data_IF_814204331058
#
_entry.id   IF_814204331058
#
_cell.length_a   1.000
_cell.length_b   1.000
_cell.length_c   1.000
_cell.angle_alpha   90.00
_cell.angle_beta   90.00
_cell.angle_gamma   90.00
#
_symmetry.space_group_name_H-M   'P 1'
#
loop_
_entity.id
_entity.type
_entity.pdbx_description
1 polymer ?
#
# COMPACT_ATOMS: atom_id res chain seq x y z
N UNK A 1 43.86 -6.16 -7.02
CA UNK A 1 43.85 -5.81 -5.56
C UNK A 1 42.22 -5.86 -5.39
N UNK A 2 41.22 -6.29 -5.10
CA UNK A 2 39.90 -6.58 -5.33
C UNK A 2 38.51 -6.28 -4.11
N UNK A 3 38.46 -4.65 -4.11
CA UNK A 3 37.84 -4.20 -2.42
C UNK A 3 36.76 -5.03 -2.77
N UNK A 4 37.06 -5.96 -1.37
CA UNK A 4 35.44 -7.07 -1.32
C UNK A 4 34.82 -5.87 -0.02
N UNK A 5 33.76 -4.92 -0.93
CA UNK A 5 32.53 -4.41 0.09
C UNK A 5 32.02 -5.43 0.63
N UNK A 6 31.33 -5.24 2.00
CA UNK A 6 30.73 -5.91 2.44
C UNK A 6 29.10 -5.47 1.76
N UNK A 7 28.32 -6.60 1.87
CA UNK A 7 27.02 -6.45 1.41
C UNK A 7 26.05 -5.19 2.23
N UNK A 8 26.19 -4.86 3.25
CA UNK A 8 25.86 -3.73 4.03
C UNK A 8 26.28 -2.55 3.73
N UNK A 9 27.38 -2.31 2.81
CA UNK A 9 28.13 -0.91 2.45
C UNK A 9 27.68 -0.28 1.18
N UNK A 10 27.31 -1.37 0.15
CA UNK A 10 26.23 -1.13 -1.11
C UNK A 10 25.02 -0.58 -1.08
N UNK A 11 24.43 -0.89 0.29
CA UNK A 11 22.86 0.13 0.63
C UNK A 11 22.80 1.47 1.00
N UNK A 12 22.39 1.85 -0.24
CA UNK A 12 21.53 3.38 -0.02
C UNK A 12 20.70 3.39 0.93
N UNK A 13 19.99 2.83 1.48
CA UNK A 13 18.93 3.02 2.06
C UNK A 13 19.12 1.78 3.98
N UNK A 14 18.73 2.44 4.82
CA UNK A 14 18.74 1.19 5.87
C UNK A 14 17.41 -0.08 6.28
N UNK A 15 17.39 -0.63 6.35
CA UNK A 15 16.83 -1.61 6.50
C UNK A 15 16.34 -2.01 7.93
N UNK A 16 14.84 -1.85 8.09
CA UNK A 16 14.23 -2.57 9.04
C UNK A 16 13.56 -3.74 9.20
N UNK A 17 13.97 -4.87 9.91
CA UNK A 17 12.79 -5.95 10.39
C UNK A 17 11.78 -6.22 10.59
N UNK A 18 10.63 -6.41 9.02
CA UNK A 18 9.41 -6.22 9.84
C UNK A 18 8.26 -7.77 9.52
N UNK A 19 7.34 -7.90 10.18
CA UNK A 19 6.28 -8.96 9.57
C UNK A 19 4.99 -8.17 9.81
N UNK A 20 4.81 -7.61 8.68
CA UNK A 20 3.52 -7.04 8.90
C UNK A 20 3.07 -7.71 7.54
N UNK A 21 2.08 -8.33 7.77
CA UNK A 21 0.63 -9.06 6.88
C UNK A 21 0.95 -7.10 5.38
N UNK A 22 0.83 -8.28 3.97
CA UNK A 22 0.96 -6.78 3.16
C UNK A 22 0.46 -8.00 1.85
N UNK A 23 -0.10 -7.26 0.92
CA UNK A 23 -0.45 -7.87 -0.79
C UNK A 23 0.03 -7.37 -1.45
N UNK A 24 0.49 -7.89 -2.57
CA UNK A 24 0.85 -7.41 -3.64
C UNK A 24 -0.26 -7.45 -4.76
N UNK A 25 -0.50 -6.81 -5.61
CA UNK A 25 -1.10 -6.87 -6.78
C UNK A 25 -0.58 -6.59 -7.87
N UNK A 26 -1.23 -7.01 -8.73
CA UNK A 26 0.03 -7.33 -10.24
C UNK A 26 -1.31 -6.15 -11.37
N UNK A 27 -0.62 -5.08 -11.46
CA UNK A 27 -1.84 -4.25 -12.70
C UNK A 27 -2.15 -4.65 -14.19
N UNK A 28 -1.32 -5.72 -14.57
CA UNK A 28 -1.32 -6.04 -16.01
C UNK A 28 -2.37 -7.10 -15.99
N UNK A 29 -2.42 -7.99 -15.13
CA UNK A 29 -3.68 -9.04 -15.47
C UNK A 29 -4.10 -8.80 -13.78
N UNK A 30 -4.34 -8.14 -13.27
CA UNK A 30 -5.10 -7.96 -11.63
C UNK A 30 -5.03 -8.87 -11.18
N UNK A 31 -4.00 -9.62 -11.33
CA UNK A 31 -3.40 -10.60 -9.95
C UNK A 31 -3.36 -10.12 -8.53
N UNK A 32 -4.02 -10.56 -7.12
CA UNK A 32 -3.43 -10.30 -6.49
C UNK A 32 -2.69 -11.54 -5.25
N UNK A 33 -1.63 -11.38 -4.80
CA UNK A 33 -1.27 -12.62 -3.95
C UNK A 33 -1.42 -11.65 -2.12
N UNK A 34 -1.26 -12.34 -1.32
CA UNK A 34 -1.30 -12.41 0.13
C UNK A 34 0.04 -12.55 0.20
N UNK A 35 1.06 -12.05 0.93
CA UNK A 35 2.20 -11.60 1.43
C UNK A 35 2.60 -11.13 2.76
N UNK A 36 4.04 -11.28 3.39
CA UNK A 36 4.42 -10.87 4.75
C UNK A 36 5.71 -10.47 3.97
N UNK A 37 5.98 -9.19 4.73
CA UNK A 37 6.61 -8.30 4.70
C UNK A 37 7.75 -8.60 5.50
N UNK A 38 9.08 -9.02 5.31
CA UNK A 38 10.49 -9.39 5.82
C UNK A 38 11.47 -7.82 6.08
N UNK A 39 11.23 -7.29 5.49
CA UNK A 39 11.99 -5.86 5.79
C UNK A 39 11.43 -4.62 5.21
N UNK A 40 11.61 -4.11 5.34
CA UNK A 40 11.22 -2.58 4.48
C UNK A 40 12.59 -1.45 4.68
N UNK A 41 12.39 -0.64 3.60
CA UNK A 41 13.42 0.31 3.50
C UNK A 41 12.72 1.56 2.34
N UNK A 42 13.58 2.90 2.59
CA UNK A 42 12.94 3.93 1.89
C UNK A 42 13.02 3.44 0.52
N UNK A 43 14.13 2.76 -0.23
CA UNK A 43 14.42 2.27 -1.29
C UNK A 43 13.42 1.02 -1.70
N UNK A 44 13.17 0.66 -0.98
CA UNK A 44 12.18 -1.10 -1.40
C UNK A 44 11.56 -2.08 -0.42
N UNK A 45 11.12 -3.32 -0.63
CA UNK A 45 10.80 -4.49 0.55
C UNK A 45 11.49 -5.56 0.39
N UNK A 46 11.40 -6.91 0.99
CA UNK A 46 11.57 -8.12 1.11
C UNK A 46 10.29 -8.60 1.76
N UNK A 47 9.38 -9.61 1.05
CA UNK A 47 8.37 -10.01 0.78
C UNK A 47 8.74 -11.65 1.10
N UNK A 48 7.96 -12.20 1.59
CA UNK A 48 7.61 -13.94 1.56
C UNK A 48 5.98 -13.84 0.37
N UNK A 49 6.48 -14.41 -0.61
CA UNK A 49 5.21 -14.82 -1.43
C UNK A 49 4.90 -16.37 -1.79
N UNK A 50 4.07 -16.86 -2.26
CA UNK A 50 4.50 -17.85 -2.47
C UNK A 50 3.84 -18.17 -4.02
N UNK A 51 3.56 -17.01 -4.34
CA UNK A 51 3.37 -16.63 -5.92
C UNK A 51 4.63 -15.99 -6.48
N UNK A 52 4.54 -16.95 -7.73
CA UNK A 52 5.89 -16.41 -8.39
C UNK A 52 5.67 -15.35 -9.37
N UNK A 53 6.70 -14.23 -8.99
CA UNK A 53 6.95 -13.27 -10.16
C UNK A 53 8.06 -12.61 -10.75
N UNK A 54 8.08 -13.15 -12.08
CA UNK A 54 9.64 -12.49 -12.22
C UNK A 54 10.28 -11.40 -12.22
N UNK A 55 11.62 -11.20 -12.31
CA UNK A 55 12.25 -10.15 -12.12
C UNK A 55 11.55 -9.06 -13.45
N UNK A 56 11.80 -7.56 -12.59
CA UNK A 56 11.76 -7.20 -13.76
C UNK A 56 9.86 -6.30 -14.00
N UNK A 57 9.30 -6.91 -13.23
CA UNK A 57 7.61 -6.82 -13.16
C UNK A 57 7.02 -5.58 -12.55
N UNK A 58 6.41 -5.04 -12.79
CA UNK A 58 5.71 -3.76 -12.36
C UNK A 58 4.92 -3.86 -11.41
N UNK A 59 4.64 -4.10 -9.83
CA UNK A 59 3.74 -4.49 -9.26
C UNK A 59 3.58 -3.37 -8.14
N UNK A 60 2.05 -3.27 -7.36
CA UNK A 60 1.69 -2.36 -6.19
C UNK A 60 2.28 -3.38 -5.33
N UNK A 61 2.63 -3.18 -3.85
CA UNK A 61 2.72 -3.19 -2.93
C UNK A 61 1.85 -2.72 -1.68
N UNK A 62 0.61 -3.32 -0.98
CA UNK A 62 0.33 -2.82 -0.25
C UNK A 62 0.85 -3.52 1.44
N UNK A 63 1.26 -2.22 2.02
CA UNK A 63 1.79 -2.79 3.18
C UNK A 63 0.41 -2.78 4.99
N UNK A 64 0.40 -2.89 5.68
CA UNK A 64 -0.32 -2.42 6.48
C UNK A 64 0.46 -1.64 7.22
N UNK A 65 -0.09 -0.27 7.28
CA UNK A 65 0.04 0.92 8.07
C UNK A 65 0.89 1.31 7.48
N UNK A 66 1.78 1.08 6.26
CA UNK A 66 2.55 1.99 5.76
C UNK A 66 2.24 2.35 4.49
N UNK A 67 1.17 1.62 4.13
CA UNK A 67 0.06 2.19 2.47
C UNK A 67 0.57 1.28 1.25
N UNK A 68 0.55 2.15 0.43
CA UNK A 68 0.83 1.54 -0.98
C UNK A 68 2.03 2.43 -1.70
N UNK A 69 2.75 1.31 -2.51
CA UNK A 69 3.79 1.73 -3.28
C UNK A 69 4.28 0.81 -4.46
N UNK A 70 4.39 1.37 -5.72
CA UNK A 70 4.59 0.79 -6.48
C UNK A 70 6.06 0.32 -6.86
N UNK A 71 6.66 -0.48 -7.20
CA UNK A 71 7.84 -1.29 -7.31
C UNK A 71 8.22 -2.34 -8.58
N UNK A 72 9.31 -2.21 -8.84
CA UNK A 72 9.64 -3.43 -9.78
C UNK A 72 10.56 -4.32 -8.96
N UNK A 73 9.61 -5.75 -9.25
CA UNK A 73 10.64 -7.12 -8.57
C UNK A 73 12.28 -7.42 -9.39
N UNK A 74 12.87 -7.43 -8.63
CA UNK A 74 14.40 -7.34 -8.58
C UNK A 74 14.53 -9.03 -8.81
N UNK A 75 14.22 -10.07 -7.90
CA UNK A 75 14.85 -11.15 -7.63
C UNK A 75 13.50 -11.77 -6.65
N UNK A 76 13.09 -12.94 -7.22
CA UNK A 76 12.34 -14.23 -6.46
C UNK A 76 12.56 -15.13 -6.47
N UNK A 77 13.39 -15.70 -5.20
CA UNK A 77 14.24 -16.61 -4.81
C UNK A 77 13.39 -17.25 -3.71
N UNK A 78 13.57 -18.73 -3.45
CA UNK A 78 12.82 -19.63 -2.12
C UNK A 78 11.42 -19.07 -1.76
N UNK A 79 10.51 -18.33 -2.39
CA UNK A 79 9.76 -17.66 -1.62
C UNK A 79 9.39 -16.47 -1.38
N UNK A 80 10.82 -15.85 -1.13
CA UNK A 80 11.19 -14.12 -1.23
C UNK A 80 11.57 -13.54 -2.23
N UNK A 81 10.90 -12.50 -2.56
CA UNK A 81 10.10 -11.58 -3.48
C UNK A 81 11.34 -10.16 -2.78
N UNK A 82 11.94 -9.52 -3.71
CA UNK A 82 12.87 -8.54 -3.85
C UNK A 82 11.92 -7.57 -4.46
N UNK A 83 11.45 -6.38 -3.85
CA UNK A 83 10.69 -5.38 -4.62
C UNK A 83 11.75 -3.87 -4.76
N UNK A 84 12.39 -3.09 -5.55
CA UNK A 84 12.54 -1.74 -5.90
C UNK A 84 11.68 -0.70 -5.79
N UNK A 85 10.98 0.29 -4.68
CA UNK A 85 10.14 1.31 -5.45
C UNK A 85 10.45 2.40 -6.45
N UNK A 86 9.53 2.62 -7.02
CA UNK A 86 9.43 3.66 -7.84
C UNK A 86 8.78 4.97 -7.26
N UNK A 87 9.46 5.47 -6.01
CA UNK A 87 8.92 6.11 -5.64
C UNK A 87 9.72 7.34 -5.53
N UNK A 88 8.81 8.56 -5.70
CA UNK A 88 9.61 10.31 -5.85
C UNK A 88 10.31 10.63 -4.26
N UNK A 89 10.97 11.49 -4.52
CA UNK A 89 11.82 12.01 -3.14
C UNK A 89 10.91 12.20 -1.86
N UNK A 90 9.84 13.21 -2.07
CA UNK A 90 8.84 13.16 -0.65
C UNK A 90 8.04 12.01 -0.48
N UNK A 91 7.66 11.22 -1.47
CA UNK A 91 7.21 9.99 -0.59
C UNK A 91 8.49 9.33 0.17
N UNK A 92 9.62 9.16 0.05
CA UNK A 92 10.68 8.43 0.04
C UNK A 92 11.10 8.84 1.62
N UNK A 93 10.82 10.51 1.64
CA UNK A 93 11.11 11.29 2.89
C UNK A 93 10.48 11.02 3.92
N UNK A 94 8.59 10.62 4.01
CA UNK A 94 7.69 10.16 4.92
C UNK A 94 8.09 8.75 5.09
N UNK A 95 8.40 7.92 4.12
CA UNK A 95 8.52 6.42 4.29
C UNK A 95 9.70 5.88 5.14
N UNK A 96 10.86 7.13 5.27
CA UNK A 96 11.93 7.35 5.98
C UNK A 96 11.79 7.46 7.71
N UNK A 97 10.91 8.92 7.74
CA UNK A 97 10.30 8.94 9.26
C UNK A 97 9.51 8.17 9.32
N UNK A 98 8.39 7.43 8.57
CA UNK A 98 7.62 6.39 9.64
C UNK A 98 8.38 5.10 9.49
N UNK A 99 9.64 4.82 8.90
CA UNK A 99 10.39 3.49 9.45
C UNK A 99 11.04 4.09 10.46
N UNK A 100 11.20 5.12 11.14
CA UNK A 100 12.23 5.61 12.37
C UNK A 100 11.02 5.61 13.74
N UNK A 101 9.84 6.17 13.03
CA UNK A 101 8.74 5.85 13.78
C UNK A 101 8.33 4.24 14.53
N UNK A 102 8.24 3.71 13.40
CA UNK A 102 8.32 1.97 13.62
C UNK A 102 9.67 1.55 14.29
N UNK A 103 10.58 1.97 14.09
CA UNK A 103 11.71 1.42 14.81
C UNK A 103 11.96 1.33 16.15
N UNK A 104 11.49 3.37 16.50
CA UNK A 104 11.43 3.08 17.86
C UNK A 104 10.15 3.00 18.94
N UNK A 105 9.45 2.10 18.28
CA UNK A 105 8.03 1.75 19.08
C UNK A 105 7.02 2.62 18.83
N UNK A 106 6.94 3.52 18.21
CA UNK A 106 6.33 4.81 17.89
C UNK A 106 4.71 4.27 17.16
N UNK A 107 5.00 3.45 16.85
CA UNK A 107 3.91 2.70 15.90
C UNK A 107 3.14 2.30 16.58
N UNK A 108 3.48 1.52 17.48
CA UNK A 108 2.57 1.01 18.76
C UNK A 108 1.86 1.75 19.53
N UNK A 109 1.63 3.52 19.25
CA UNK A 109 0.92 4.39 19.75
C UNK A 109 0.68 4.81 18.45
N UNK A 110 0.56 4.67 16.82
CA UNK A 110 -0.35 5.06 16.11
C UNK A 110 -1.24 4.27 16.29
N UNK A 111 -1.24 2.88 16.70
CA UNK A 111 -2.64 2.36 17.04
C UNK A 111 -3.47 2.90 18.28
N UNK A 112 -2.76 3.40 19.02
CA UNK A 112 -3.12 3.83 20.34
C UNK A 112 -3.36 5.38 20.52
N UNK A 113 -3.11 6.27 19.19
CA UNK A 113 -3.10 7.87 19.40
C UNK A 113 -4.34 8.09 18.81
N UNK A 114 -5.34 8.19 19.64
CA UNK A 114 -6.52 8.39 19.71
C UNK A 114 -7.27 8.56 18.32
N UNK A 115 -7.79 7.12 18.28
CA UNK A 115 -9.36 6.99 17.56
C UNK A 115 -9.91 7.68 18.57
N UNK A 116 -10.01 9.34 17.67
CA UNK A 116 -11.15 9.89 17.92
C UNK A 116 -11.93 9.03 17.12
N UNK A 117 -12.88 8.51 17.85
CA UNK A 117 -14.15 7.63 16.68
C UNK A 117 -14.57 9.18 16.10
N UNK A 118 -14.14 9.79 15.02
CA UNK A 118 -14.88 10.43 14.09
C UNK A 118 -15.04 9.34 13.27
N UNK A 119 -16.01 8.59 13.32
CA UNK A 119 -16.79 7.91 12.51
C UNK A 119 -17.38 8.73 11.80
N UNK A 120 -16.47 9.25 11.02
CA UNK A 120 -17.34 10.30 9.58
C UNK A 120 -18.02 9.29 8.98
N UNK A 121 -19.26 9.02 9.19
CA UNK A 121 -20.38 7.88 8.98
C UNK A 121 -20.62 8.98 7.36
N UNK A 122 -20.61 8.06 6.43
CA UNK A 122 -20.92 8.80 5.03
C UNK A 122 -21.61 7.91 4.44
N UNK A 123 -21.61 7.86 2.88
CA UNK A 123 -21.72 6.77 1.89
C UNK A 123 -21.16 7.13 0.85
N UNK A 124 -20.64 5.96 -0.06
CA UNK A 124 -20.29 5.96 -1.68
C UNK A 124 -21.52 5.82 -2.37
N UNK A 125 -21.29 6.53 -3.72
CA UNK A 125 -22.18 5.94 -4.82
C UNK A 125 -22.13 5.15 -6.13
N UNK A 126 -22.44 4.05 -5.86
CA UNK A 126 -21.86 2.88 -7.12
C UNK A 126 -22.19 3.82 -8.44
N UNK A 127 -21.62 3.70 -9.58
CA UNK A 127 -22.00 3.91 -10.55
C UNK A 127 -23.34 3.65 -11.52
N UNK A 128 -24.45 2.33 -10.42
CA UNK A 128 -25.81 2.18 -10.83
C UNK A 128 -26.56 2.86 -10.28
N UNK A 129 -26.04 4.25 -9.29
CA UNK A 129 -26.52 4.90 -8.20
C UNK A 129 -27.28 4.07 -6.97
N UNK A 130 -26.47 2.91 -6.79
CA UNK A 130 -27.00 2.65 -5.85
C UNK A 130 -25.80 3.38 -4.45
N UNK A 131 -26.83 3.35 -3.16
CA UNK A 131 -25.91 4.34 -1.99
C UNK A 131 -25.66 3.09 -1.16
N UNK A 132 -23.79 3.25 -0.71
CA UNK A 132 -23.86 2.55 0.10
C UNK A 132 -23.45 2.88 1.50
N UNK A 133 -24.01 2.92 2.58
CA UNK A 133 -23.30 3.69 3.96
C UNK A 133 -22.01 2.94 4.45
N UNK A 134 -20.81 3.62 4.80
CA UNK A 134 -19.88 3.44 5.09
C UNK A 134 -19.41 4.39 6.30
N UNK A 135 -18.35 3.91 7.00
CA UNK A 135 -17.31 4.47 8.04
C UNK A 135 -16.31 4.76 7.68
N UNK A 136 -15.49 6.31 8.11
CA UNK A 136 -14.28 5.99 7.26
C UNK A 136 -13.69 5.49 8.55
N UNK A 137 -12.36 4.62 7.64
CA UNK A 137 -11.46 3.92 8.86
C UNK A 137 -10.16 5.04 8.94
N UNK A 138 -9.73 5.27 7.63
CA UNK A 138 -8.14 5.98 7.26
C UNK A 138 -8.29 6.75 6.05
N UNK A 139 -7.82 7.85 6.25
CA UNK A 139 -7.82 8.44 4.68
C UNK A 139 -6.23 9.14 4.49
N UNK A 140 -5.66 8.80 3.67
CA UNK A 140 -4.55 9.47 2.54
C UNK A 140 -4.94 10.44 1.71
N UNK A 141 -3.55 11.02 1.28
CA UNK A 141 -3.61 11.74 -0.06
C UNK A 141 -3.87 10.87 -1.46
N UNK A 142 -3.70 9.77 -1.38
CA UNK A 142 -3.79 8.41 -2.52
C UNK A 142 -5.51 7.95 -2.15
N UNK A 143 -6.30 7.65 -1.09
CA UNK A 143 -7.34 6.86 -0.70
C UNK A 143 -7.49 6.93 0.27
N UNK A 144 -8.61 6.11 0.22
CA UNK A 144 -9.50 5.96 1.77
C UNK A 144 -9.77 4.30 1.75
N UNK A 145 -9.84 4.00 3.11
CA UNK A 145 -10.40 2.86 3.62
C UNK A 145 -11.48 2.90 4.28
N UNK A 146 -12.50 2.44 4.09
CA UNK A 146 -14.13 2.40 4.29
C UNK A 146 -14.39 1.40 4.95
N UNK A 147 -15.12 1.30 6.44
CA UNK A 147 -16.20 -0.14 6.78
C UNK A 147 -17.33 0.06 6.49
N UNK A 148 -17.18 -1.02 5.64
CA UNK A 148 -19.01 -1.46 5.10
C UNK A 148 -18.94 -2.89 5.33
N UNK A 149 -20.33 -3.27 4.80
CA UNK A 149 -20.98 -4.73 4.42
C UNK A 149 -20.99 -5.24 3.21
N UNK A 150 -20.88 -4.29 2.65
CA UNK A 150 -20.99 -3.79 0.74
C UNK A 150 -19.45 -4.09 0.29
N UNK A 151 -19.68 -5.37 -1.15
CA UNK A 151 -18.55 -5.72 -1.53
C UNK A 151 -18.66 -5.60 -2.43
N UNK A 152 -18.66 -4.23 -3.39
CA UNK A 152 -18.32 -3.84 -4.52
C UNK A 152 -17.17 -4.20 -5.43
N UNK A 153 -17.36 -4.75 -6.64
CA UNK A 153 -16.32 -5.57 -7.18
C UNK A 153 -14.99 -4.46 -7.38
N UNK A 154 -13.76 -5.09 -7.04
CA UNK A 154 -12.33 -4.56 -7.53
C UNK A 154 -12.32 -4.13 -8.66
N UNK A 155 -11.81 -3.24 -9.13
CA UNK A 155 -11.86 -2.43 -9.93
C UNK A 155 -13.15 -1.95 -10.31
N UNK A 156 -14.18 -1.66 -9.39
CA UNK A 156 -15.33 -0.59 -9.80
C UNK A 156 -14.80 0.81 -9.50
N UNK A 157 -15.59 2.03 -10.18
CA UNK A 157 -15.44 3.00 -10.15
C UNK A 157 -16.68 3.27 -8.89
N UNK A 158 -16.28 4.48 -7.62
CA UNK A 158 -17.43 4.51 -6.51
C UNK A 158 -17.20 5.98 -6.26
N UNK A 159 -18.27 6.81 -6.23
CA UNK A 159 -18.04 8.41 -5.69
C UNK A 159 -18.44 8.46 -4.27
N UNK A 160 -17.39 9.56 -3.92
CA UNK A 160 -17.01 9.58 -2.48
C UNK A 160 -17.37 10.96 -2.42
N UNK A 161 -18.58 11.58 -2.41
CA UNK A 161 -19.41 13.21 -2.21
C UNK A 161 -18.58 13.23 -3.71
N UNK A 162 -18.09 14.41 -3.90
CA UNK A 162 -17.38 14.94 -5.24
C UNK A 162 -16.21 14.46 -6.08
N UNK A 163 -15.41 13.14 -4.78
CA UNK A 163 -14.33 12.53 -5.13
C UNK A 163 -14.79 11.41 -5.91
N UNK A 164 -14.02 10.81 -6.78
CA UNK A 164 -14.14 10.08 -7.22
C UNK A 164 -13.38 8.83 -7.20
N UNK A 165 -13.39 7.25 -7.01
CA UNK A 165 -12.45 6.69 -6.24
C UNK A 165 -13.11 5.57 -7.18
N UNK A 166 -11.67 4.02 -7.06
CA UNK A 166 -11.78 2.58 -7.61
C UNK A 166 -11.65 2.12 -6.39
N UNK A 167 -12.36 0.85 -6.19
CA UNK A 167 -12.15 -0.07 -5.02
C UNK A 167 -10.77 -0.77 -5.87
N UNK A 168 -10.05 -0.61 -4.68
CA UNK A 168 -8.66 -1.78 -5.14
C UNK A 168 -8.30 -2.73 -4.24
N UNK A 169 -9.25 -3.33 -3.16
CA UNK A 169 -9.31 -4.62 -2.65
C UNK A 169 -10.30 -4.33 -1.66
N UNK A 170 -10.71 -5.34 -1.21
CA UNK A 170 -11.65 -6.35 -0.12
C UNK A 170 -10.42 -6.02 1.19
N UNK A 171 -10.95 -5.91 2.72
CA UNK A 171 -10.82 -5.96 3.87
C UNK A 171 -11.83 -6.76 4.60
N UNK A 172 -10.94 -7.57 6.20
CA UNK A 172 -12.23 -8.07 6.65
C UNK A 172 -13.18 -7.02 7.32
N UNK A 173 -13.04 -5.76 7.72
CA UNK A 173 -14.05 -4.80 7.70
C UNK A 173 -14.85 -3.73 6.45
N UNK A 174 -14.16 -3.69 5.45
CA UNK A 174 -14.74 -2.79 4.29
C UNK A 174 -14.03 -3.25 3.06
N UNK A 175 -13.65 -1.95 2.66
CA UNK A 175 -13.12 -1.99 1.40
C UNK A 175 -11.62 -0.85 1.56
N UNK A 176 -11.04 -1.24 0.40
CA UNK A 176 -10.09 0.24 -0.18
C UNK A 176 -10.31 1.17 -1.25
N UNK A 177 -10.15 2.27 -1.06
CA UNK A 177 -10.75 3.29 -2.35
C UNK A 177 -9.76 4.08 -3.16
N UNK A 178 -8.83 3.80 -3.96
CA UNK A 178 -7.87 4.12 -4.27
C UNK A 178 -8.57 5.73 -5.36
N UNK A 179 -8.04 7.11 -4.92
CA UNK A 179 -8.79 8.11 -5.51
C UNK A 179 -8.13 7.90 -7.07
N UNK A 180 -9.23 8.58 -7.97
CA UNK A 180 -8.95 8.47 -9.31
C UNK A 180 -8.77 10.25 -9.63
N UNK A 181 -7.68 10.55 -9.69
CA UNK A 181 -6.92 11.32 -10.46
C UNK A 181 -8.03 12.18 -11.67
N UNK A 182 -8.43 12.85 -12.29
CA UNK A 182 -9.35 13.73 -13.35
C UNK A 182 -7.69 13.82 -13.95
N UNK A 183 -7.42 13.57 -14.95
CA UNK A 183 -6.46 14.29 -15.67
C UNK A 183 -7.65 15.21 -16.67
N UNK A 184 -6.77 16.52 -16.01
CA UNK A 184 -7.57 17.30 -16.33
C UNK A 184 -7.53 17.89 -17.66
N UNK A 185 -8.51 17.77 -18.00
CA UNK A 185 -9.03 18.31 -19.89
C UNK A 185 -8.49 19.62 -19.30
N UNK A 186 -6.80 19.92 -20.38
CA UNK A 186 -6.53 21.14 -20.54
C UNK A 186 -7.79 22.21 -21.63
N UNK A 187 -8.36 22.94 -20.78
CA UNK A 187 -9.10 24.21 -22.12
C UNK A 187 -7.95 24.74 -22.52
#
# INVERSE_FOLDING_TARGET
>A
MSSTGSPAERRKYERIKLFLPGQLFNPLNEQSAECKVLNLSAGGAAVQCDTQFPAGLSLVLYIENFGRFEGTTIVHKNGQLALEFAIGESKRGRLKEMIKTFATGGLAHLHKSERTPSLVSGSITRENGEQIACDVLDISLDGVCLRTRARPPVGEIVNLGRTRGRVVRHMIEGIAVQYVKEIGRAA
#
